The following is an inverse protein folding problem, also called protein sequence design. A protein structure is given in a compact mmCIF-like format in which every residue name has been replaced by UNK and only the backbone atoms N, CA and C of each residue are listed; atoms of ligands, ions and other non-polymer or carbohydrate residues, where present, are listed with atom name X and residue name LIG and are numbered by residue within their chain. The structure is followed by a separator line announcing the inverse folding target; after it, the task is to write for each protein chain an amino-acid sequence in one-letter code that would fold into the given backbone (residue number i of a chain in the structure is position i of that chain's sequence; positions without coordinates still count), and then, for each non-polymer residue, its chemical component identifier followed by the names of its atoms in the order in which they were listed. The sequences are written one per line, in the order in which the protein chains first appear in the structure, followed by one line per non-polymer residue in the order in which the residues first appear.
data_IF_441929195894
#
_entry.id   IF_441929195894
#
_cell.length_a   1.000
_cell.length_b   1.000
_cell.length_c   1.000
_cell.angle_alpha   90.00
_cell.angle_beta   90.00
_cell.angle_gamma   90.00
#
_symmetry.space_group_name_H-M   'P 1'
#
loop_
_entity.id
_entity.type
_entity.pdbx_description
1 polymer ?
#
# COMPACT_ATOMS: atom_id res chain seq x y z
N UNK A 1 65.25 -9.91 -32.25
CA UNK A 1 64.37 -8.35 -32.48
C UNK A 1 64.15 -8.71 -34.22
N UNK A 2 64.94 -9.13 -34.95
CA UNK A 2 64.82 -8.83 -36.21
C UNK A 2 63.36 -10.49 -36.92
N UNK A 3 63.91 -11.67 -36.34
CA UNK A 3 62.73 -13.07 -36.91
C UNK A 3 61.45 -12.34 -36.69
N UNK A 4 60.83 -11.85 -35.36
CA UNK A 4 59.89 -11.80 -34.75
C UNK A 4 59.19 -10.85 -36.03
N UNK A 5 59.79 -9.71 -36.27
CA UNK A 5 59.15 -8.93 -37.56
C UNK A 5 58.69 -9.35 -39.29
N UNK A 6 59.97 -10.63 -39.23
CA UNK A 6 59.75 -11.47 -40.59
C UNK A 6 58.53 -13.20 -40.59
N UNK A 7 58.55 -12.88 -39.31
CA UNK A 7 56.87 -14.15 -38.83
C UNK A 7 56.16 -13.03 -39.09
N UNK A 8 55.89 -11.60 -38.51
CA UNK A 8 54.65 -10.97 -38.80
C UNK A 8 54.37 -10.85 -39.96
N UNK A 9 55.37 -10.52 -41.22
CA UNK A 9 55.39 -10.28 -42.63
C UNK A 9 54.88 -11.51 -42.91
N UNK A 10 55.06 -12.48 -43.22
CA UNK A 10 54.62 -14.02 -43.39
C UNK A 10 53.34 -13.99 -42.67
N UNK A 11 52.90 -13.87 -41.61
CA UNK A 11 51.57 -13.94 -41.11
C UNK A 11 50.33 -13.02 -41.80
N UNK A 12 51.17 -11.51 -41.89
CA UNK A 12 49.98 -10.41 -42.58
C UNK A 12 50.26 -10.96 -44.27
N UNK A 13 50.93 -11.74 -44.91
CA UNK A 13 50.77 -12.10 -45.90
C UNK A 13 49.92 -13.51 -46.21
N UNK A 14 49.86 -14.51 -45.36
CA UNK A 14 49.14 -15.24 -45.03
C UNK A 14 47.93 -14.55 -44.94
N UNK A 15 47.00 -13.72 -44.63
CA UNK A 15 46.08 -13.05 -44.14
C UNK A 15 45.26 -12.85 -45.46
N UNK A 16 46.51 -11.75 -46.07
CA UNK A 16 45.91 -10.87 -47.02
C UNK A 16 45.99 -12.27 -48.56
N UNK A 17 46.19 -13.07 -48.34
CA UNK A 17 45.95 -14.43 -49.69
C UNK A 17 45.24 -15.16 -49.18
N UNK A 18 44.76 -15.51 -47.69
CA UNK A 18 43.06 -16.13 -47.80
C UNK A 18 42.02 -15.28 -47.38
N UNK A 19 42.15 -13.97 -46.94
CA UNK A 19 40.94 -12.91 -46.81
C UNK A 19 39.61 -13.60 -48.51
N UNK A 20 38.45 -13.65 -47.51
CA UNK A 20 37.95 -14.21 -48.99
C UNK A 20 37.44 -12.51 -49.58
N UNK A 21 37.70 -12.43 -50.62
CA UNK A 21 37.28 -10.96 -51.49
C UNK A 21 35.89 -11.32 -51.39
N UNK A 22 35.34 -10.04 -50.34
CA UNK A 22 33.76 -9.35 -50.22
C UNK A 22 33.89 -8.60 -51.43
N UNK A 23 32.90 -9.20 -52.61
CA UNK A 23 32.51 -8.40 -54.17
C UNK A 23 32.21 -6.94 -53.90
N UNK A 24 31.55 -7.09 -52.77
CA UNK A 24 30.87 -5.48 -51.98
C UNK A 24 30.60 -5.52 -50.80
N UNK A 25 31.51 -4.76 -50.34
CA UNK A 25 32.05 -4.48 -48.81
C UNK A 25 30.98 -3.32 -48.20
N UNK A 26 30.86 -2.55 -49.28
CA UNK A 26 29.99 -1.19 -48.64
C UNK A 26 28.65 -1.95 -48.42
N UNK A 27 27.75 -2.91 -49.29
CA UNK A 27 26.44 -2.92 -48.97
C UNK A 27 26.77 -4.51 -47.14
N UNK A 28 27.88 -4.78 -47.10
CA UNK A 28 27.97 -6.18 -46.08
C UNK A 28 27.72 -5.02 -45.02
N UNK A 29 28.55 -3.67 -44.94
CA UNK A 29 28.38 -3.09 -43.92
C UNK A 29 27.29 -2.56 -43.44
N UNK A 30 26.36 -1.82 -44.76
CA UNK A 30 25.21 -0.97 -44.17
C UNK A 30 24.76 -2.58 -43.94
N UNK A 31 24.13 -3.15 -44.46
CA UNK A 31 23.50 -4.61 -43.64
C UNK A 31 23.44 -5.03 -42.35
N UNK A 32 24.84 -5.10 -42.20
CA UNK A 32 25.20 -5.21 -40.70
C UNK A 32 24.89 -4.56 -39.81
N UNK A 33 24.62 -2.75 -40.44
CA UNK A 33 24.79 -1.48 -39.59
C UNK A 33 23.10 -1.78 -39.25
N UNK A 34 22.39 -2.00 -40.27
CA UNK A 34 21.00 -2.06 -40.26
C UNK A 34 20.57 -3.15 -39.61
N UNK A 35 20.98 -4.29 -39.65
CA UNK A 35 20.94 -5.47 -38.28
C UNK A 35 20.87 -5.22 -37.00
N UNK A 36 21.92 -4.16 -36.70
CA UNK A 36 22.21 -3.72 -35.29
C UNK A 36 20.97 -2.97 -34.98
N UNK A 37 20.97 -1.79 -35.64
CA UNK A 37 19.92 -1.14 -35.67
C UNK A 37 18.59 -1.40 -35.64
N UNK A 38 17.81 -2.52 -36.05
CA UNK A 38 16.59 -3.01 -35.86
C UNK A 38 17.09 -3.75 -34.51
N UNK A 39 17.90 -4.20 -34.42
CA UNK A 39 18.00 -4.99 -33.20
C UNK A 39 17.70 -4.00 -32.10
N UNK A 40 18.46 -3.06 -32.03
CA UNK A 40 17.97 -2.00 -30.70
C UNK A 40 16.58 -1.39 -31.03
N UNK A 41 16.03 -1.36 -31.83
CA UNK A 41 14.22 -0.69 -31.97
C UNK A 41 13.15 -1.93 -31.65
N UNK A 42 13.66 -2.81 -32.07
CA UNK A 42 12.78 -3.82 -31.04
C UNK A 42 13.25 -4.38 -29.70
N UNK A 43 14.17 -3.48 -29.23
CA UNK A 43 14.94 -3.63 -28.15
C UNK A 43 14.05 -2.58 -27.06
N UNK A 44 13.97 -1.60 -27.51
CA UNK A 44 13.29 0.03 -26.68
C UNK A 44 11.88 -0.29 -27.09
N UNK A 45 11.58 -0.88 -28.12
CA UNK A 45 9.73 -0.83 -28.21
C UNK A 45 9.20 -2.19 -27.19
N UNK A 46 10.25 -3.09 -26.66
CA UNK A 46 9.55 -4.20 -25.99
C UNK A 46 10.09 -3.51 -24.62
N UNK A 47 10.67 -2.75 -24.54
CA UNK A 47 11.24 -2.39 -23.04
C UNK A 47 9.95 -1.16 -22.35
N UNK A 48 9.41 -0.43 -23.36
CA UNK A 48 8.76 0.35 -23.51
C UNK A 48 6.86 -0.25 -23.20
N UNK A 49 6.51 -1.34 -23.76
CA UNK A 49 5.48 -2.05 -23.43
C UNK A 49 5.61 -2.81 -21.64
N UNK A 50 6.64 -3.56 -21.12
CA UNK A 50 6.67 -3.55 -20.54
C UNK A 50 6.96 -2.50 -18.70
N UNK A 51 7.50 -1.34 -19.24
CA UNK A 51 7.02 -0.44 -18.10
C UNK A 51 5.54 0.20 -18.29
N UNK A 52 5.01 0.58 -19.68
CA UNK A 52 3.64 0.65 -19.27
C UNK A 52 2.77 -0.59 -19.02
N UNK A 53 3.37 -1.94 -18.88
CA UNK A 53 2.08 -3.36 -18.42
C UNK A 53 2.75 -2.90 -16.97
N UNK A 54 3.92 -2.43 -16.52
CA UNK A 54 3.97 -2.40 -15.10
C UNK A 54 3.57 -1.18 -14.32
N UNK A 55 3.24 0.30 -15.03
CA UNK A 55 2.46 0.82 -14.37
C UNK A 55 0.95 1.19 -14.35
N UNK A 56 0.30 0.03 -15.53
CA UNK A 56 -1.12 -0.38 -15.71
C UNK A 56 -1.39 -1.53 -14.57
N UNK A 57 -0.55 -2.08 -14.46
CA UNK A 57 -0.61 -3.57 -12.99
C UNK A 57 -1.16 -2.81 -11.75
N UNK A 58 0.20 -1.57 -11.41
CA UNK A 58 0.19 -0.48 -9.90
C UNK A 58 -1.20 0.48 -9.93
N UNK A 59 -1.99 0.66 -11.28
CA UNK A 59 -3.29 1.48 -11.67
C UNK A 59 -4.44 0.82 -11.35
N UNK A 60 -4.32 -0.55 -11.78
CA UNK A 60 -5.49 -1.68 -11.69
C UNK A 60 -5.76 -1.79 -10.00
N UNK A 61 -4.22 -2.27 -9.62
CA UNK A 61 -4.16 -2.27 -8.10
C UNK A 61 -4.82 -1.47 -7.39
N UNK A 62 -4.41 -0.28 -7.44
CA UNK A 62 -5.07 0.67 -6.44
C UNK A 62 -6.36 1.29 -7.01
N UNK A 63 -6.86 1.16 -8.07
CA UNK A 63 -8.08 0.89 -8.50
C UNK A 63 -9.07 0.00 -7.94
N UNK A 64 -8.98 -1.48 -8.26
CA UNK A 64 -9.69 -2.32 -6.98
C UNK A 64 -9.39 -2.14 -5.78
N UNK A 65 -7.93 -1.42 -4.87
CA UNK A 65 -8.06 -1.23 -3.58
C UNK A 65 -8.89 -0.25 -3.01
N UNK A 66 -9.38 0.96 -3.92
CA UNK A 66 -10.32 1.83 -3.81
C UNK A 66 -11.73 1.47 -3.87
N UNK A 67 -12.15 1.03 -4.49
CA UNK A 67 -13.35 -0.14 -4.91
C UNK A 67 -13.83 -0.93 -4.08
N UNK A 68 -12.55 -1.69 -3.51
CA UNK A 68 -13.25 -2.42 -2.03
C UNK A 68 -12.97 -1.62 -0.78
N UNK A 69 -12.08 -0.54 -0.95
CA UNK A 69 -12.86 0.59 0.62
C UNK A 69 -14.25 0.92 0.32
N UNK A 70 -14.67 1.64 -0.89
CA UNK A 70 -16.01 1.96 -1.15
C UNK A 70 -17.14 1.19 -1.39
N UNK A 71 -16.78 -0.07 -1.37
CA UNK A 71 -17.73 -1.03 -1.39
C UNK A 71 -18.49 -2.20 0.30
N UNK A 72 -16.78 -2.54 0.44
CA UNK A 72 -16.60 -3.11 1.82
C UNK A 72 -16.69 -2.28 3.19
N UNK A 73 -16.48 -0.73 3.05
CA UNK A 73 -16.68 0.09 3.85
C UNK A 73 -17.03 1.38 3.29
N UNK A 74 -18.55 1.06 3.18
CA UNK A 74 -20.01 2.31 3.27
C UNK A 74 -19.24 3.30 3.92
N UNK A 75 -19.21 4.46 3.51
CA UNK A 75 -19.03 5.65 5.07
C UNK A 75 -20.43 5.45 5.55
N UNK A 76 -20.06 4.91 7.11
CA UNK A 76 -20.77 4.72 8.34
C UNK A 76 -21.91 6.06 7.85
N UNK A 77 -23.04 5.69 7.52
CA UNK A 77 -24.29 6.80 7.05
C UNK A 77 -24.01 7.60 8.33
N UNK A 78 -23.87 9.00 8.00
CA UNK A 78 -23.72 10.13 8.85
C UNK A 78 -24.79 10.07 9.76
N UNK A 79 -25.89 9.52 9.45
CA UNK A 79 -26.98 8.70 10.11
C UNK A 79 -26.71 7.86 11.30
N UNK A 80 -26.13 6.89 10.69
CA UNK A 80 -25.81 5.48 12.05
C UNK A 80 -24.70 6.09 12.91
N UNK A 81 -23.79 7.11 12.13
CA UNK A 81 -22.64 7.65 13.46
C UNK A 81 -23.71 8.67 14.24
N UNK A 82 -24.41 9.35 14.12
CA UNK A 82 -25.37 10.29 14.49
C UNK A 82 -26.21 9.51 15.80
N UNK A 83 -26.68 8.47 15.09
CA UNK A 83 -27.06 7.71 15.75
C UNK A 83 -26.79 6.60 17.04
N UNK A 84 -25.73 6.27 17.16
CA UNK A 84 -24.42 5.72 17.80
C UNK A 84 -24.32 6.65 18.63
N UNK A 85 -23.72 8.33 18.81
CA UNK A 85 -23.62 8.99 19.33
C UNK A 85 -24.51 9.40 20.19
N UNK A 86 -25.86 9.70 19.84
CA UNK A 86 -27.19 9.81 20.33
C UNK A 86 -27.29 8.76 21.59
N UNK A 87 -27.51 7.73 21.02
CA UNK A 87 -27.62 5.86 22.19
C UNK A 87 -26.06 5.81 23.25
N UNK A 88 -24.83 6.74 22.66
CA UNK A 88 -24.53 6.37 23.65
C UNK A 88 -24.39 7.65 24.74
N UNK A 89 -25.21 9.02 24.39
CA UNK A 89 -25.63 10.27 25.47
C UNK A 89 -26.62 9.66 26.00
N UNK A 90 -27.97 9.14 25.62
CA UNK A 90 -28.78 8.72 25.94
C UNK A 90 -28.56 6.89 27.03
N UNK A 91 -27.55 6.74 26.91
CA UNK A 91 -27.19 5.59 28.08
C UNK A 91 -26.00 6.43 28.53
N UNK A 92 -25.31 7.41 28.54
CA UNK A 92 -24.52 8.02 29.83
C UNK A 92 -25.33 9.69 29.49
N UNK A 93 -25.89 9.79 31.10
CA UNK A 93 -26.25 11.40 30.78
C UNK A 93 -25.48 12.15 30.90
N UNK A 94 -25.24 13.44 30.14
CA UNK A 94 -24.62 14.42 29.95
C UNK A 94 -24.13 14.88 31.74
N UNK A 95 -22.93 14.47 31.18
CA UNK A 95 -21.65 15.16 32.55
C UNK A 95 -22.16 17.02 32.77
N UNK A 96 -23.23 16.95 33.76
CA UNK A 96 -23.41 17.99 34.50
C UNK A 96 -22.09 18.32 35.10
N UNK A 97 -21.47 19.39 34.91
CA UNK A 97 -20.23 19.86 35.54
C UNK A 97 -20.50 20.28 36.98
N UNK A 98 -19.99 20.67 38.61
CA UNK A 98 -20.52 21.25 39.32
C UNK A 98 -20.53 22.65 39.21
N UNK A 99 -20.96 23.57 39.80
CA UNK A 99 -21.39 24.95 39.29
C UNK A 99 -20.05 26.15 39.92
N UNK A 100 -19.16 25.51 40.99
CA UNK A 100 -17.50 25.51 41.14
C UNK A 100 -16.80 25.48 40.25
N UNK A 101 -16.95 24.97 39.49
CA UNK A 101 -15.86 23.70 38.47
C UNK A 101 -14.80 24.98 38.01
N UNK A 102 -15.24 26.21 37.59
CA UNK A 102 -14.02 26.94 37.38
C UNK A 102 -13.32 27.63 38.36
N UNK A 103 -13.58 27.38 39.49
CA UNK A 103 -12.99 27.78 40.93
C UNK A 103 -12.48 26.68 41.42
N UNK A 104 -12.47 24.97 41.17
CA UNK A 104 -11.67 24.12 42.03
C UNK A 104 -10.53 23.80 41.46
N UNK A 105 -9.50 23.44 42.30
CA UNK A 105 -7.45 23.16 41.87
C UNK A 105 -8.09 22.10 41.26
N UNK A 106 -7.04 21.87 40.30
CA UNK A 106 -6.65 21.00 39.17
C UNK A 106 -6.85 19.40 40.17
N UNK A 107 -6.38 19.39 41.43
CA UNK A 107 -6.34 17.85 42.02
C UNK A 107 -8.24 17.94 42.44
N UNK A 108 -8.93 18.79 42.70
CA UNK A 108 -10.40 18.96 43.11
C UNK A 108 -10.64 17.89 41.80
N UNK A 109 -10.50 18.94 41.05
CA UNK A 109 -11.19 18.39 39.34
C UNK A 109 -10.69 16.84 39.19
N UNK A 110 -9.57 16.55 38.92
CA UNK A 110 -8.95 14.91 38.93
C UNK A 110 -10.18 13.76 39.77
N UNK A 111 -10.24 14.81 41.25
CA UNK A 111 -11.12 13.79 41.96
C UNK A 111 -12.39 13.59 42.01
N UNK A 112 -13.04 14.66 41.57
CA UNK A 112 -13.93 14.94 41.41
C UNK A 112 -14.64 13.74 39.76
N UNK A 113 -13.79 13.89 38.52
CA UNK A 113 -13.82 13.52 37.55
C UNK A 113 -14.14 11.42 37.93
N UNK A 114 -12.88 11.41 38.70
CA UNK A 114 -12.61 10.08 39.38
C UNK A 114 -13.82 9.11 39.40
N UNK A 115 -13.81 10.12 40.76
CA UNK A 115 -15.21 9.55 41.85
C UNK A 115 -16.90 8.94 40.51
N UNK A 116 -16.47 10.18 39.89
CA UNK A 116 -17.72 9.91 39.35
C UNK A 116 -17.75 8.96 37.88
N UNK A 117 -16.75 8.90 37.54
CA UNK A 117 -16.12 7.77 36.60
C UNK A 117 -15.95 6.42 37.31
N UNK A 118 -15.92 6.05 38.85
CA UNK A 118 -15.85 5.00 39.37
C UNK A 118 -17.39 4.91 39.80
N UNK A 119 -18.37 5.68 40.29
CA UNK A 119 -19.51 5.48 39.83
C UNK A 119 -20.23 4.84 39.08
N UNK A 120 -19.80 5.66 38.06
CA UNK A 120 -20.40 4.77 36.67
C UNK A 120 -20.13 3.79 36.55
N UNK A 121 -18.74 3.07 36.51
CA UNK A 121 -18.38 1.50 36.18
C UNK A 121 -19.25 0.90 37.39
N UNK A 122 -19.34 1.22 38.68
CA UNK A 122 -20.15 0.77 39.55
C UNK A 122 -21.58 0.35 39.06
N UNK A 123 -22.46 1.20 38.72
CA UNK A 123 -23.63 1.24 38.39
C UNK A 123 -23.62 0.45 36.50
N UNK A 124 -22.71 0.52 35.93
CA UNK A 124 -22.83 -0.37 34.81
C UNK A 124 -22.40 -1.89 35.42
N UNK A 125 -21.47 -2.03 36.49
CA UNK A 125 -21.40 -3.65 36.63
C UNK A 125 -22.47 -3.95 37.27
N UNK A 126 -23.06 -3.07 37.96
CA UNK A 126 -24.51 -3.72 38.96
C UNK A 126 -25.19 -4.02 37.65
N UNK A 127 -25.70 -3.13 36.37
CA UNK A 127 -26.74 -3.28 35.11
C UNK A 127 -26.40 -4.78 34.50
N UNK A 128 -25.19 -5.07 34.59
CA UNK A 128 -24.65 -6.50 33.49
C UNK A 128 -25.23 -7.36 34.68
N UNK A 129 -24.51 -7.16 36.21
CA UNK A 129 -24.83 -8.68 36.91
C UNK A 129 -26.29 -8.76 36.78
N UNK A 130 -27.07 -7.68 36.80
CA UNK A 130 -28.63 -8.23 36.55
C UNK A 130 -29.07 -8.19 35.42
N UNK A 131 -28.38 -7.88 34.38
CA UNK A 131 -29.11 -8.96 32.79
C UNK A 131 -28.58 -10.00 32.80
N UNK A 132 -27.43 -10.38 33.82
CA UNK A 132 -27.15 -12.26 33.56
C UNK A 132 -27.85 -12.77 34.84
N UNK A 133 -28.27 -12.12 35.30
CA UNK A 133 -29.05 -13.12 36.53
C UNK A 133 -30.50 -13.22 35.68
N UNK A 134 -31.04 -12.30 35.04
CA UNK A 134 -32.34 -12.11 34.24
C UNK A 134 -32.76 -12.86 33.12
N UNK A 135 -30.99 -13.33 32.65
CA UNK A 135 -31.06 -14.33 31.49
C UNK A 135 -30.87 -15.76 32.10
N UNK A 136 -30.02 -16.21 32.81
CA UNK A 136 -29.70 -17.03 33.44
C UNK A 136 -31.19 -18.07 33.99
N UNK A 137 -32.29 -16.90 34.63
CA UNK A 137 -33.90 -17.38 35.06
C UNK A 137 -34.07 -17.59 33.85
N UNK A 138 -34.44 -16.90 32.84
CA UNK A 138 -35.02 -17.23 31.47
C UNK A 138 -34.72 -18.42 30.81
N UNK A 139 -34.16 -18.79 31.12
CA UNK A 139 -33.20 -20.18 30.45
C UNK A 139 -33.41 -21.34 31.44
N UNK A 140 -33.89 -21.26 32.57
CA UNK A 140 -33.77 -22.34 33.91
C UNK A 140 -35.67 -22.70 33.24
N UNK A 141 -36.35 -21.84 33.46
CA UNK A 141 -38.42 -21.74 33.09
C UNK A 141 -38.23 -22.28 31.92
N UNK A 142 -37.71 -22.59 30.74
CA UNK A 142 -37.70 -23.12 29.80
C UNK A 142 -37.17 -24.32 29.49
#
# INVERSE_FOLDING_TARGET
MKEKKEQYEIWLSEIRNRQPVVKNPEELIKSISDAISRTDEKSRKRKLFLTASWIASIAATLLILLFVHGVCFPPLSLDIEKQCIQNYRRSNPDISLPTNWQQMKLVEKNSYLWERYAQQHKLRETQKKIFLKENRLKQEDR
#
